data_IF_454678057489
#
_entry.id   IF_454678057489
#
_cell.length_a   1.000
_cell.length_b   1.000
_cell.length_c   1.000
_cell.angle_alpha   90.00
_cell.angle_beta   90.00
_cell.angle_gamma   90.00
#
_symmetry.space_group_name_H-M   'P 1'
#
loop_
_entity.id
_entity.type
_entity.pdbx_description
1 polymer ?
#
# COMPACT_ATOMS: atom_id res chain seq x y z
N UNK A 1 -7.83 -16.88 10.51
CA UNK A 1 -6.23 -16.87 10.07
C UNK A 1 -5.91 -16.03 8.61
N UNK A 2 -6.82 -15.78 7.46
CA UNK A 2 -6.50 -15.07 6.67
C UNK A 2 -6.20 -14.15 6.73
N UNK A 3 -6.92 -12.82 7.31
CA UNK A 3 -6.93 -11.29 7.23
C UNK A 3 -5.19 -11.21 7.38
N UNK A 4 -4.40 -11.99 8.05
CA UNK A 4 -2.97 -11.40 8.66
C UNK A 4 -1.92 -12.02 7.83
N UNK A 5 -2.06 -12.60 6.56
CA UNK A 5 -1.33 -13.01 5.95
C UNK A 5 -1.40 -11.66 4.58
N UNK A 6 -2.80 -11.83 4.16
CA UNK A 6 -3.02 -10.90 3.65
C UNK A 6 -2.35 -9.26 3.71
N UNK A 7 -2.43 -8.74 4.82
CA UNK A 7 -1.25 -7.69 4.96
C UNK A 7 0.24 -7.84 4.91
N UNK A 8 1.07 -8.94 4.72
CA UNK A 8 2.38 -9.00 4.66
C UNK A 8 2.40 -8.81 2.79
N UNK A 9 1.64 -9.53 2.29
CA UNK A 9 1.22 -9.54 0.98
C UNK A 9 1.33 -8.16 0.22
N UNK A 10 0.56 -7.67 0.78
CA UNK A 10 -0.36 -5.91 0.83
C UNK A 10 1.36 -5.27 0.56
N UNK A 11 2.36 -5.21 1.78
CA UNK A 11 3.14 -4.77 1.83
C UNK A 11 4.02 -4.83 0.92
N UNK A 12 4.38 -6.15 0.65
CA UNK A 12 5.19 -6.84 -0.56
C UNK A 12 5.34 -6.23 -2.10
N UNK A 13 3.53 -5.97 -1.75
CA UNK A 13 3.39 -5.50 -3.36
C UNK A 13 3.37 -3.92 -3.14
N UNK A 14 3.36 -3.63 -1.83
CA UNK A 14 3.64 -1.94 -1.93
C UNK A 14 4.84 -1.60 -1.98
N UNK A 15 5.98 -2.29 -1.27
CA UNK A 15 7.32 -1.83 -1.46
C UNK A 15 7.57 -2.08 -2.96
N UNK A 16 6.86 -3.16 -3.71
CA UNK A 16 7.78 -3.60 -5.11
C UNK A 16 6.91 -2.49 -6.35
N UNK A 17 6.14 -1.62 -6.04
CA UNK A 17 5.06 -0.34 -6.53
C UNK A 17 5.88 0.65 -6.24
N UNK A 18 6.88 1.03 -5.41
CA UNK A 18 8.09 2.20 -4.87
C UNK A 18 7.06 2.77 -3.91
N UNK A 19 6.36 2.33 -3.04
CA UNK A 19 5.68 2.87 -1.71
C UNK A 19 6.18 2.36 -0.87
N UNK A 20 7.24 3.24 -0.15
CA UNK A 20 8.11 2.81 0.58
C UNK A 20 7.77 3.40 2.36
N UNK A 21 7.61 2.42 3.32
CA UNK A 21 7.53 3.07 4.48
C UNK A 21 6.28 2.74 4.75
N UNK A 22 5.50 1.49 3.98
CA UNK A 22 4.09 0.61 4.49
C UNK A 22 3.92 -0.01 4.91
N UNK A 23 5.12 -0.52 6.16
CA UNK A 23 5.01 -1.10 7.34
C UNK A 23 3.88 -0.55 8.61
N UNK A 24 3.59 0.80 8.25
CA UNK A 24 2.75 1.36 8.95
C UNK A 24 1.54 2.03 8.78
N UNK A 25 0.89 1.23 7.30
CA UNK A 25 0.23 0.95 6.73
C UNK A 25 -0.87 -0.12 7.17
N UNK A 26 -2.50 0.39 7.58
CA UNK A 26 -3.73 -1.05 7.63
C UNK A 26 -3.78 -1.54 6.32
N UNK A 27 -4.66 -2.63 6.17
CA UNK A 27 -4.72 -3.35 4.74
C UNK A 27 -5.75 -2.32 3.77
N UNK A 28 -6.41 -1.69 4.25
CA UNK A 28 -7.41 -0.76 3.50
C UNK A 28 -6.18 0.30 2.67
N UNK A 29 -5.60 0.95 3.66
CA UNK A 29 -4.41 1.95 3.37
C UNK A 29 -3.63 1.30 2.01
N UNK A 30 -2.98 0.01 2.54
CA UNK A 30 -2.47 -0.60 1.20
C UNK A 30 -3.10 -0.97 0.18
N UNK A 31 -4.33 -1.14 -0.04
CA UNK A 31 -5.40 -1.71 -1.09
C UNK A 31 -5.04 -0.17 -1.66
N UNK A 32 -5.69 0.69 -1.09
CA UNK A 32 -5.79 2.02 -1.63
C UNK A 32 -4.47 2.88 -2.45
N UNK A 33 -3.47 2.71 -1.73
CA UNK A 33 -2.41 3.03 -2.16
C UNK A 33 -2.10 2.45 -3.27
N UNK A 34 -1.91 0.89 -3.23
CA UNK A 34 -1.80 0.41 -4.61
C UNK A 34 -2.63 0.47 -6.15
N UNK A 35 -3.85 0.49 -5.18
CA UNK A 35 -4.48 0.93 -6.41
C UNK A 35 -4.62 2.48 -7.32
N UNK A 36 -4.12 3.38 -6.50
CA UNK A 36 -3.27 5.08 -7.21
C UNK A 36 -2.15 4.37 -7.96
N UNK A 37 -1.66 4.14 -7.06
CA UNK A 37 -0.22 3.57 -8.03
C UNK A 37 -0.54 2.73 -9.48
N UNK A 38 -1.40 1.71 -9.63
CA UNK A 38 -1.43 1.14 -10.70
C UNK A 38 -2.80 2.15 -11.53
N UNK A 39 -2.66 3.25 -11.42
CA UNK A 39 -3.53 4.63 -11.86
C UNK A 39 -2.70 5.41 -12.59
N UNK A 40 -1.19 5.16 -12.56
CA UNK A 40 -0.30 6.22 -12.60
C UNK A 40 -0.19 7.19 -12.03
N UNK A 41 -0.55 6.96 -10.27
CA UNK A 41 0.12 8.03 -9.38
C UNK A 41 1.64 7.32 -8.69
N UNK A 42 2.10 8.61 -8.08
CA UNK A 42 3.32 8.52 -7.37
C UNK A 42 3.19 8.12 -6.51
N UNK A 43 4.46 6.64 -6.12
CA UNK A 43 4.00 5.63 -4.56
C UNK A 43 3.84 6.36 -3.68
N UNK A 44 4.46 7.94 -3.44
CA UNK A 44 4.70 7.95 -2.38
C UNK A 44 3.71 9.32 -2.11
N UNK A 45 2.93 9.94 -3.37
CA UNK A 45 1.82 10.50 -3.10
C UNK A 45 0.63 9.52 -3.29
N UNK A 46 0.55 8.67 -3.20
CA UNK A 46 -0.46 7.47 -3.25
C UNK A 46 -0.53 7.17 -1.88
N UNK A 47 0.21 6.90 -1.24
CA UNK A 47 0.93 6.86 0.39
C UNK A 47 0.27 7.93 1.21
N UNK A 48 0.54 9.31 1.05
CA UNK A 48 -0.16 10.23 1.32
C UNK A 48 -1.57 10.63 1.62
N UNK A 49 -2.20 10.41 0.35
CA UNK A 49 -3.55 10.54 0.68
C UNK A 49 -3.94 9.15 1.02
N UNK A 50 -3.79 7.99 0.79
CA UNK A 50 -3.64 6.65 1.47
C UNK A 50 -4.09 6.55 3.26
N UNK A 51 -3.07 7.38 3.52
CA UNK A 51 -3.18 7.73 5.22
C UNK A 51 -3.61 8.76 5.35
N UNK A 52 -3.85 10.37 4.67
CA UNK A 52 -4.94 11.06 4.94
C UNK A 52 -5.86 10.90 5.31
#
# INVERSE_FOLDING_TARGET
MADREQIHDLRRQAHQAGIEGNSKMTEHQLRDALRKVGRGAEPQMAKREAKG
#
